data_IF_908321576168
#
_entry.id   IF_908321576168
#
_cell.length_a   1.000
_cell.length_b   1.000
_cell.length_c   1.000
_cell.angle_alpha   90.00
_cell.angle_beta   90.00
_cell.angle_gamma   90.00
#
_symmetry.space_group_name_H-M   'P 1'
#
loop_
_entity.id
_entity.type
_entity.pdbx_description
1 polymer ?
#
# COMPACT_ATOMS: atom_id res chain seq x y z
N UNK A 1 21.25 -4.16 23.95
CA UNK A 1 20.66 -5.09 23.55
C UNK A 1 20.81 -6.78 23.64
N UNK A 2 21.80 -7.13 24.09
CA UNK A 2 21.75 -8.42 24.55
C UNK A 2 20.55 -8.98 25.25
N UNK A 3 20.15 -8.56 26.16
CA UNK A 3 19.31 -8.80 27.09
C UNK A 3 18.11 -9.58 26.56
N UNK A 4 17.41 -8.71 25.38
CA UNK A 4 15.98 -9.35 24.27
C UNK A 4 16.32 -10.52 23.97
N UNK A 5 18.13 -10.86 23.34
CA UNK A 5 18.29 -11.59 22.37
C UNK A 5 18.50 -12.67 23.16
N UNK A 6 19.06 -12.93 24.42
CA UNK A 6 19.21 -13.79 25.38
C UNK A 6 17.76 -14.62 25.83
N UNK A 7 16.61 -13.82 26.02
CA UNK A 7 15.49 -14.05 26.13
C UNK A 7 14.69 -14.63 24.84
N UNK A 8 14.70 -14.48 23.55
CA UNK A 8 14.44 -14.86 22.31
C UNK A 8 15.18 -16.43 22.52
N UNK A 9 16.82 -16.50 22.43
CA UNK A 9 17.36 -17.59 22.81
C UNK A 9 16.91 -18.75 23.51
N UNK A 10 16.51 -17.97 24.73
CA UNK A 10 15.99 -19.16 25.89
C UNK A 10 14.39 -19.55 25.55
N UNK A 11 13.82 -19.21 24.46
CA UNK A 11 12.56 -19.47 24.31
C UNK A 11 12.44 -20.34 22.67
N UNK A 12 13.69 -19.90 21.93
CA UNK A 12 13.87 -20.74 20.78
C UNK A 12 13.81 -22.12 20.82
N UNK A 13 14.23 -23.11 21.86
CA UNK A 13 14.22 -24.09 21.89
C UNK A 13 13.02 -25.09 21.80
N UNK A 14 11.90 -24.45 22.56
CA UNK A 14 10.60 -24.45 22.04
C UNK A 14 9.37 -24.85 20.77
N UNK A 15 10.29 -23.72 20.09
CA UNK A 15 9.53 -23.64 18.36
C UNK A 15 10.36 -24.46 17.16
N UNK A 16 11.60 -25.22 17.40
CA UNK A 16 12.16 -25.57 16.80
C UNK A 16 11.97 -27.06 16.41
N UNK A 17 12.09 -27.84 15.65
CA UNK A 17 12.14 -29.35 15.32
C UNK A 17 12.31 -30.45 16.74
N UNK A 18 10.84 -30.68 17.11
CA UNK A 18 11.40 -31.48 18.05
C UNK A 18 10.37 -30.69 19.84
N UNK A 19 10.46 -29.50 19.59
CA UNK A 19 9.98 -28.63 20.55
C UNK A 19 8.57 -28.97 20.72
N UNK A 20 7.79 -28.18 21.79
CA UNK A 20 5.89 -28.71 22.04
C UNK A 20 5.28 -27.36 21.04
N UNK A 21 6.01 -26.53 20.10
CA UNK A 21 5.32 -25.41 19.47
C UNK A 21 5.92 -25.53 18.28
N UNK A 22 6.58 -26.61 17.64
CA UNK A 22 7.15 -27.04 16.49
C UNK A 22 5.95 -26.43 15.43
N UNK A 23 4.71 -26.68 15.74
CA UNK A 23 3.73 -25.80 14.80
C UNK A 23 3.77 -24.17 14.41
N UNK A 24 4.41 -23.98 15.73
CA UNK A 24 4.39 -22.04 15.73
C UNK A 24 6.06 -21.37 15.19
N UNK A 25 6.81 -22.34 14.81
CA UNK A 25 8.47 -22.45 14.27
C UNK A 25 8.44 -21.61 13.73
N UNK A 26 7.54 -21.20 12.64
CA UNK A 26 7.47 -20.31 11.19
C UNK A 26 7.30 -18.86 11.62
N UNK A 27 6.13 -18.82 12.59
CA UNK A 27 5.53 -17.33 13.18
C UNK A 27 6.52 -16.49 14.20
N UNK A 28 7.34 -17.67 14.74
CA UNK A 28 8.48 -17.39 16.35
C UNK A 28 9.56 -16.71 15.01
N UNK A 29 9.96 -17.83 13.87
CA UNK A 29 11.56 -17.44 13.36
C UNK A 29 11.12 -16.26 12.53
N UNK A 30 9.89 -15.64 11.79
CA UNK A 30 9.45 -14.54 11.23
C UNK A 30 9.10 -13.47 12.26
N UNK A 31 9.18 -13.74 13.67
CA UNK A 31 9.32 -12.46 14.90
C UNK A 31 10.96 -12.39 14.77
N UNK A 32 11.56 -13.73 15.31
CA UNK A 32 13.08 -13.35 15.57
C UNK A 32 13.64 -12.47 14.40
N UNK A 33 13.15 -13.15 12.94
CA UNK A 33 13.86 -11.91 11.84
C UNK A 33 13.34 -10.99 11.65
N UNK A 34 12.60 -10.66 12.18
CA UNK A 34 11.73 -9.31 12.35
C UNK A 34 12.96 -8.06 13.01
N UNK A 35 13.04 -8.67 14.72
CA UNK A 35 13.69 -7.95 15.25
C UNK A 35 15.41 -8.15 15.12
N UNK A 36 15.89 -9.02 14.32
CA UNK A 36 17.27 -9.45 14.46
C UNK A 36 17.55 -9.72 12.71
N UNK A 37 19.10 -9.77 12.88
CA UNK A 37 19.80 -9.88 12.05
C UNK A 37 20.21 -11.99 11.62
N UNK A 38 19.83 -12.83 10.57
CA UNK A 38 19.89 -13.82 10.81
C UNK A 38 21.52 -14.32 10.84
N UNK A 39 21.93 -15.53 12.03
CA UNK A 39 23.36 -15.53 12.30
C UNK A 39 23.88 -16.69 11.43
N UNK A 40 23.65 -16.57 10.46
CA UNK A 40 23.75 -17.99 9.67
C UNK A 40 24.40 -17.43 8.63
N UNK A 41 25.99 -18.15 8.41
CA UNK A 41 26.84 -17.28 7.03
C UNK A 41 26.84 -18.88 6.38
N UNK A 42 27.23 -18.69 4.84
CA UNK A 42 27.00 -19.59 3.76
C UNK A 42 28.55 -20.18 4.39
N UNK A 43 28.15 -21.70 4.45
CA UNK A 43 28.85 -22.32 4.80
C UNK A 43 30.06 -23.20 3.71
N UNK A 44 28.84 -23.29 2.67
CA UNK A 44 29.64 -24.05 1.58
C UNK A 44 29.72 -22.65 0.20
N UNK A 45 31.03 -22.69 -0.50
CA UNK A 45 31.15 -22.16 -2.00
C UNK A 45 29.83 -21.16 -2.59
N UNK A 46 29.67 -19.92 -2.52
CA UNK A 46 28.50 -19.68 -3.82
C UNK A 46 28.54 -19.00 -4.69
N UNK A 47 28.45 -19.05 -5.73
CA UNK A 47 28.60 -18.57 -6.99
C UNK A 47 28.61 -17.24 -6.54
N UNK A 48 28.02 -15.88 -6.03
CA UNK A 48 27.97 -14.95 -5.87
C UNK A 48 27.48 -14.75 -4.28
N UNK A 49 27.98 -13.89 -3.66
CA UNK A 49 27.86 -13.51 -2.50
C UNK A 49 27.29 -11.82 -2.75
N UNK A 50 25.75 -11.78 -2.52
CA UNK A 50 24.77 -10.59 -2.08
C UNK A 50 24.79 -9.98 -1.05
N UNK A 51 24.98 -9.04 -0.56
CA UNK A 51 24.23 -8.11 0.77
C UNK A 51 22.88 -8.19 0.72
N UNK A 52 22.41 -8.05 -0.23
CA UNK A 52 21.00 -7.59 -0.64
C UNK A 52 19.88 -8.55 -0.12
N UNK A 53 19.25 -8.26 1.30
CA UNK A 53 18.53 -9.19 1.48
C UNK A 53 17.28 -8.36 1.29
N UNK A 54 15.77 -9.46 1.20
CA UNK A 54 14.95 -9.36 0.83
C UNK A 54 13.93 -8.39 1.54
N UNK A 55 14.57 -8.44 2.75
CA UNK A 55 13.99 -7.50 4.41
C UNK A 55 14.27 -6.43 4.17
N UNK A 56 15.33 -5.61 3.94
CA UNK A 56 15.74 -4.20 3.86
C UNK A 56 15.22 -4.04 2.39
N UNK A 57 15.15 -4.48 0.94
CA UNK A 57 14.54 -3.97 0.21
C UNK A 57 13.31 -3.75 0.66
N UNK A 58 12.71 -4.28 1.30
CA UNK A 58 10.61 -4.03 1.31
C UNK A 58 10.96 -2.95 2.32
N UNK A 59 11.90 -3.09 3.37
CA UNK A 59 11.81 -1.63 4.05
C UNK A 59 12.06 -0.63 3.62
N UNK A 60 12.78 -0.69 2.35
CA UNK A 60 13.36 0.70 1.63
C UNK A 60 12.11 0.97 1.16
N UNK A 61 11.19 -0.04 0.19
CA UNK A 61 9.79 0.29 0.36
C UNK A 61 8.73 0.91 0.88
N UNK A 62 8.49 0.41 1.82
CA UNK A 62 8.00 1.31 3.24
C UNK A 62 8.49 3.05 3.46
N UNK A 63 9.62 2.70 3.47
CA UNK A 63 10.14 4.25 3.78
C UNK A 63 10.13 5.33 2.65
N UNK A 64 9.74 4.94 1.61
CA UNK A 64 9.58 5.37 0.01
C UNK A 64 7.85 5.61 -0.14
N UNK A 65 7.39 5.12 0.69
CA UNK A 65 5.53 5.14 0.84
C UNK A 65 5.58 5.96 1.82
N UNK A 66 6.68 6.80 3.09
CA UNK A 66 5.77 7.17 3.79
C UNK A 66 5.53 9.03 3.82
N UNK A 67 6.66 9.44 2.38
CA UNK A 67 6.03 10.83 1.93
C UNK A 67 4.93 11.21 1.37
N UNK A 68 4.19 10.48 1.00
CA UNK A 68 3.03 9.85 0.04
C UNK A 68 2.03 10.16 0.90
N UNK A 69 2.17 8.69 2.31
CA UNK A 69 1.24 8.89 3.63
C UNK A 69 1.03 9.57 4.17
N UNK A 70 2.21 10.33 4.28
CA UNK A 70 2.18 11.94 5.73
C UNK A 70 1.16 12.46 4.59
N UNK A 71 1.53 13.19 3.84
CA UNK A 71 0.92 13.93 2.94
C UNK A 71 -0.61 13.72 2.72
N UNK A 72 -0.94 12.46 1.91
CA UNK A 72 -1.81 11.77 2.01
C UNK A 72 -2.94 12.14 3.49
N UNK A 73 -2.46 11.81 4.24
CA UNK A 73 -2.81 11.78 5.91
C UNK A 73 -3.70 13.24 6.11
N UNK A 74 -2.75 14.50 5.25
CA UNK A 74 -2.84 15.75 6.13
C UNK A 74 -3.71 16.59 4.81
N UNK A 75 -4.33 15.75 3.75
CA UNK A 75 -4.78 16.21 2.65
C UNK A 75 -6.19 15.67 2.96
N UNK A 76 -6.77 14.35 3.84
CA UNK A 76 -7.69 14.23 3.72
C UNK A 76 -8.60 15.14 5.07
N UNK A 77 -7.31 15.55 6.07
CA UNK A 77 -7.87 16.58 7.08
C UNK A 77 -8.00 18.02 6.07
N UNK A 78 -7.62 18.62 5.13
CA UNK A 78 -7.89 19.81 4.54
C UNK A 78 -8.71 19.46 3.36
N UNK A 79 -9.08 18.14 2.80
CA UNK A 79 -10.41 18.39 2.32
C UNK A 79 -11.27 18.20 2.71
N UNK A 80 -11.60 17.59 4.55
CA UNK A 80 -13.05 17.82 5.61
C UNK A 80 -12.57 19.08 5.91
N UNK A 81 -12.09 19.28 6.27
CA UNK A 81 -11.77 20.69 7.64
C UNK A 81 -12.09 21.76 6.97
N UNK A 82 -12.03 22.27 5.46
CA UNK A 82 -11.47 23.50 4.73
C UNK A 82 -10.41 24.35 5.65
N UNK A 83 -10.22 25.59 4.50
CA UNK A 83 -9.29 26.80 5.08
C UNK A 83 -9.27 26.80 6.70
N UNK A 84 -8.20 27.25 7.08
CA UNK A 84 -7.64 27.58 8.67
C UNK A 84 -7.67 27.01 9.79
N UNK A 85 -7.45 25.58 9.35
CA UNK A 85 -6.96 24.86 10.55
C UNK A 85 -5.52 24.16 10.71
N UNK A 86 -4.73 24.11 11.94
CA UNK A 86 -3.27 24.19 12.03
C UNK A 86 -3.21 22.73 11.43
N UNK A 87 -1.82 22.52 10.87
CA UNK A 87 -1.65 21.08 10.47
C UNK A 87 -1.57 19.92 11.21
N UNK A 88 -1.44 19.91 12.52
CA UNK A 88 -1.59 19.00 13.50
C UNK A 88 -3.09 18.53 13.31
N UNK A 89 -4.15 19.31 13.39
CA UNK A 89 -5.80 19.01 13.43
C UNK A 89 -5.57 18.33 12.02
N UNK A 90 -5.67 19.01 10.31
CA UNK A 90 -5.36 18.15 9.64
C UNK A 90 -4.76 16.89 9.64
N UNK A 91 -3.82 16.37 9.99
CA UNK A 91 -3.11 15.73 10.32
C UNK A 91 -3.61 14.79 11.22
N UNK A 92 -4.09 14.74 12.49
CA UNK A 92 -4.73 14.46 13.44
C UNK A 92 -6.08 13.55 13.03
N UNK A 93 -7.22 14.50 12.19
CA UNK A 93 -8.64 13.98 11.58
C UNK A 93 -8.27 12.85 10.36
N UNK A 94 -6.72 12.96 9.53
CA UNK A 94 -6.97 12.16 8.80
C UNK A 94 -6.43 11.39 8.95
N UNK A 95 -5.62 11.44 10.14
CA UNK A 95 -4.89 9.93 10.60
C UNK A 95 -5.74 9.10 11.80
N UNK A 96 -6.45 9.56 12.12
CA UNK A 96 -8.27 8.78 13.05
C UNK A 96 -8.80 7.69 11.66
N UNK A 97 -8.77 8.46 10.89
CA UNK A 97 -9.43 7.94 9.33
C UNK A 97 -8.70 6.81 8.91
N UNK A 98 -7.43 7.15 8.57
CA UNK A 98 -6.15 5.74 7.83
C UNK A 98 -5.73 4.68 8.90
N UNK A 99 -5.31 5.36 9.83
CA UNK A 99 -4.64 4.46 10.90
C UNK A 99 -5.81 2.81 11.07
N UNK A 100 -6.97 3.43 11.38
CA UNK A 100 -7.81 2.25 11.63
C UNK A 100 -7.91 1.03 10.07
N UNK A 101 -7.87 1.26 9.07
CA UNK A 101 -7.37 0.98 7.71
C UNK A 101 -6.07 0.15 7.47
N UNK A 102 -5.04 0.56 7.95
CA UNK A 102 -4.00 0.34 8.38
C UNK A 102 -3.77 -0.65 9.00
N UNK A 103 -4.37 -0.73 10.07
CA UNK A 103 -4.24 -1.90 11.22
C UNK A 103 -5.10 -2.48 10.84
N UNK A 104 -6.06 -3.01 10.58
CA UNK A 104 -6.81 -3.77 10.09
C UNK A 104 -6.55 -4.29 8.50
N UNK A 105 -6.24 -4.11 7.85
CA UNK A 105 -5.00 -4.57 6.39
C UNK A 105 -3.82 -5.33 6.92
N UNK A 106 -3.25 -4.83 7.59
CA UNK A 106 -2.23 -5.37 8.39
C UNK A 106 -2.46 -6.70 9.57
N UNK A 107 -3.37 -6.28 10.32
CA UNK A 107 -3.65 -7.45 11.34
C UNK A 107 -4.50 -8.49 10.48
N UNK A 108 -5.35 -8.20 9.64
CA UNK A 108 -6.05 -9.09 8.65
C UNK A 108 -5.05 -10.05 8.07
N UNK A 109 -4.31 -9.26 7.37
CA UNK A 109 -3.63 -9.85 5.85
C UNK A 109 -1.94 -10.61 6.30
N UNK A 110 -1.40 -10.31 7.89
CA UNK A 110 -0.20 -10.60 8.23
C UNK A 110 -0.89 -12.17 8.70
N UNK A 111 -1.83 -11.90 9.41
CA UNK A 111 -2.63 -12.91 10.09
C UNK A 111 -3.15 -14.40 9.56
N UNK A 112 -3.65 -13.85 8.46
CA UNK A 112 -3.61 -15.31 7.07
C UNK A 112 -2.74 -15.96 6.69
N UNK A 113 -1.46 -15.06 6.53
CA UNK A 113 -0.32 -15.30 5.81
C UNK A 113 0.91 -15.69 7.32
N UNK A 114 0.60 -15.34 8.55
CA UNK A 114 1.14 -16.75 9.58
C UNK A 114 0.06 -17.78 9.53
N UNK A 115 -1.23 -17.83 9.28
CA UNK A 115 -1.82 -18.87 9.55
C UNK A 115 -1.18 -20.08 7.99
N UNK A 116 -1.21 -19.60 6.83
CA UNK A 116 -0.73 -20.07 5.98
C UNK A 116 0.45 -21.00 5.96
N UNK A 117 1.29 -20.34 6.79
CA UNK A 117 3.06 -20.39 6.74
C UNK A 117 3.24 -21.13 8.08
N UNK A 118 1.90 -21.52 8.69
CA UNK A 118 2.14 -22.64 9.81
C UNK A 118 1.25 -23.88 9.14
N UNK A 119 0.58 -23.85 8.22
CA UNK A 119 -0.20 -25.10 7.92
C UNK A 119 0.86 -25.63 7.01
N UNK A 120 1.66 -25.09 6.27
CA UNK A 120 2.17 -24.94 4.89
C UNK A 120 3.88 -25.58 5.36
N UNK A 121 4.49 -24.65 6.51
CA UNK A 121 5.69 -25.48 7.45
C UNK A 121 6.48 -24.49 6.53
N UNK A 122 6.53 -23.48 5.86
CA UNK A 122 7.48 -22.84 5.46
C UNK A 122 7.35 -21.07 6.08
N UNK A 123 8.59 -20.48 6.14
CA UNK A 123 9.37 -19.05 6.86
C UNK A 123 8.03 -18.42 6.39
N UNK A 124 7.79 -17.67 7.43
CA UNK A 124 6.94 -16.06 6.98
C UNK A 124 7.93 -15.05 6.30
N UNK A 125 7.43 -14.63 5.03
CA UNK A 125 8.59 -13.63 4.31
C UNK A 125 7.64 -12.24 4.52
N UNK A 126 8.54 -10.99 4.71
CA UNK A 126 8.59 -9.59 4.96
C UNK A 126 7.20 -8.98 3.98
N UNK A 127 6.67 -9.54 2.62
CA UNK A 127 6.63 -8.73 1.51
C UNK A 127 5.47 -8.47 1.35
N UNK A 128 4.28 -9.01 2.41
CA UNK A 128 3.40 -8.32 2.67
C UNK A 128 3.11 -6.78 3.46
N UNK A 129 4.32 -6.73 4.36
CA UNK A 129 4.58 -4.80 4.66
C UNK A 129 4.34 -4.17 3.77
N UNK A 130 4.86 -4.59 2.84
CA UNK A 130 4.71 -3.38 1.90
C UNK A 130 3.21 -3.57 1.48
N UNK A 131 2.11 -4.95 1.14
CA UNK A 131 0.99 -4.44 0.82
C UNK A 131 0.32 -4.32 1.03
N UNK A 132 -0.06 -3.96 2.74
CA UNK A 132 -0.87 -4.15 3.96
C UNK A 132 -0.56 -2.40 4.44
N UNK A 133 0.33 -1.75 3.54
CA UNK A 133 0.76 -0.46 3.70
C UNK A 133 0.00 -0.07 2.21
N UNK A 134 -0.13 -0.13 1.09
CA UNK A 134 -0.52 -0.05 0.10
C UNK A 134 -1.88 -0.26 -0.19
N UNK A 135 -2.69 -1.41 0.20
CA UNK A 135 -3.87 -1.47 0.27
C UNK A 135 -4.65 0.05 0.87
N UNK A 136 -4.56 0.14 2.00
CA UNK A 136 -4.98 1.13 2.62
C UNK A 136 -5.15 2.51 1.43
N UNK A 137 -3.92 2.86 0.98
CA UNK A 137 -3.48 3.96 0.27
C UNK A 137 -4.20 4.16 -1.49
N UNK A 138 -4.20 2.99 -1.61
CA UNK A 138 -5.25 2.77 -2.74
C UNK A 138 -6.54 3.13 -2.55
N UNK A 139 -7.14 2.75 -1.82
CA UNK A 139 -8.56 2.56 -1.27
C UNK A 139 -8.82 3.97 -0.91
N UNK A 140 -10.59 3.97 -1.10
CA UNK A 140 -11.43 5.45 -0.57
C UNK A 140 -10.97 5.61 1.06
N UNK A 141 -10.96 6.69 1.84
CA UNK A 141 -10.81 6.81 3.07
C UNK A 141 -12.12 6.45 3.58
N UNK A 142 -13.53 6.12 3.05
CA UNK A 142 -14.97 6.61 3.28
C UNK A 142 -15.23 4.51 3.25
N UNK A 143 -14.44 3.93 2.74
CA UNK A 143 -14.32 2.58 2.78
C UNK A 143 -15.10 1.83 4.11
N UNK A 144 -15.76 1.24 3.72
CA UNK A 144 -16.16 0.63 5.57
C UNK A 144 -14.90 -0.56 5.78
N UNK A 145 -14.83 -0.20 6.93
CA UNK A 145 -13.68 -1.21 7.50
C UNK A 145 -13.68 -2.81 7.23
N UNK A 146 -14.87 -2.95 7.32
CA UNK A 146 -15.30 -4.62 6.90
C UNK A 146 -15.22 -4.99 5.58
N UNK A 147 -15.49 -3.84 4.78
CA UNK A 147 -15.43 -4.34 3.13
C UNK A 147 -13.82 -4.36 2.68
N UNK A 148 -13.61 -3.52 3.30
CA UNK A 148 -11.46 -3.87 3.27
C UNK A 148 -11.41 -4.70 4.03
N UNK A 149 -11.45 -5.42 5.20
CA UNK A 149 -11.50 -6.98 5.75
C UNK A 149 -11.44 -7.94 4.66
N UNK A 150 -13.15 -7.57 4.20
CA UNK A 150 -13.57 -8.94 3.00
C UNK A 150 -12.19 -8.91 1.73
N UNK A 151 -11.80 -7.91 1.58
CA UNK A 151 -11.04 -7.59 0.11
C UNK A 151 -9.48 -8.02 0.22
N UNK A 152 -8.90 -7.30 1.80
CA UNK A 152 -7.64 -8.09 1.95
C UNK A 152 -7.80 -9.55 2.56
N UNK A 153 -8.74 -10.58 2.70
CA UNK A 153 -8.69 -11.92 2.89
C UNK A 153 -8.79 -12.31 1.27
N UNK A 154 -10.03 -12.23 0.30
CA UNK A 154 -9.60 -12.35 -0.99
C UNK A 154 -8.25 -12.07 -1.69
N UNK A 155 -8.15 -11.12 -1.49
CA UNK A 155 -6.10 -10.88 -1.81
C UNK A 155 -4.90 -11.33 -1.52
N UNK A 156 -5.43 -11.38 -0.46
CA UNK A 156 -4.19 -12.79 0.37
C UNK A 156 -4.20 -13.93 -0.10
N UNK A 157 -5.75 -14.69 0.52
CA UNK A 157 -6.14 -16.15 0.29
C UNK A 157 -5.60 -16.38 -1.30
N UNK A 158 -6.63 -15.92 -2.11
CA UNK A 158 -6.70 -16.09 -3.99
C UNK A 158 -5.22 -15.92 -4.25
N UNK A 159 -4.92 -14.12 -4.30
CA UNK A 159 -3.99 -13.63 -4.81
C UNK A 159 -2.70 -13.91 -4.30
N UNK A 160 -2.48 -14.01 -3.78
CA UNK A 160 -0.93 -14.74 -2.80
C UNK A 160 -0.79 -15.55 -2.62
N UNK A 161 -1.68 -16.43 -1.63
CA UNK A 161 -1.11 -17.48 -1.20
C UNK A 161 -1.50 -18.80 -1.75
N UNK A 162 -2.87 -18.75 -2.75
CA UNK A 162 -3.09 -19.71 -3.64
C UNK A 162 -1.95 -19.79 -4.54
N UNK A 163 -0.83 -19.11 -4.80
CA UNK A 163 0.45 -19.21 -5.97
C UNK A 163 1.19 -19.58 -5.05
N UNK A 164 1.40 -19.97 -4.22
CA UNK A 164 2.73 -20.50 -2.80
C UNK A 164 2.98 -19.02 -2.01
N UNK A 165 3.29 -17.91 -2.31
CA UNK A 165 3.21 -16.94 -1.04
C UNK A 165 4.43 -16.01 -1.78
N UNK A 166 5.16 -15.27 -1.26
CA UNK A 166 5.79 -14.37 -1.29
C UNK A 166 6.73 -14.03 -2.63
N UNK A 167 6.88 -13.85 -3.12
CA UNK A 167 7.92 -14.07 -4.93
C UNK A 167 7.01 -14.79 -5.91
N UNK A 168 5.93 -15.31 -5.92
CA UNK A 168 5.12 -16.32 -6.39
C UNK A 168 3.99 -15.85 -7.13
N UNK A 169 4.04 -14.17 -7.05
CA UNK A 169 2.48 -13.93 -6.84
C UNK A 169 2.68 -13.36 -8.39
N UNK A 170 2.12 -13.76 -9.33
CA UNK A 170 1.26 -13.48 -10.94
C UNK A 170 1.09 -12.16 -11.34
N UNK A 171 0.25 -11.29 -9.85
CA UNK A 171 -0.24 -10.00 -9.98
C UNK A 171 0.18 -9.92 -9.02
N UNK A 172 -0.14 -8.43 -8.75
CA UNK A 172 0.61 -7.29 -7.40
C UNK A 172 -1.00 -7.46 -6.79
N UNK A 173 -0.72 -8.30 -5.18
CA UNK A 173 -1.98 -8.49 -4.13
C UNK A 173 -2.93 -7.31 -3.98
N UNK A 174 -2.08 -6.20 -3.58
CA UNK A 174 -2.53 -4.78 -3.53
C UNK A 174 -3.61 -4.12 -4.51
N UNK A 175 -3.16 -4.23 -5.84
CA UNK A 175 -3.75 -4.32 -6.84
C UNK A 175 -5.05 -5.45 -6.83
N UNK A 176 -5.47 -6.29 -6.59
CA UNK A 176 -6.13 -7.28 -6.63
C UNK A 176 -7.57 -6.84 -5.66
N UNK A 177 -6.75 -6.47 -4.22
CA UNK A 177 -7.49 -5.86 -3.61
C UNK A 177 -8.37 -4.88 -3.84
N UNK A 178 -7.90 -3.73 -4.44
CA UNK A 178 -8.33 -2.72 -5.08
C UNK A 178 -9.28 -3.51 -5.86
N UNK A 179 -9.06 -4.32 -6.66
CA UNK A 179 -9.76 -4.68 -8.15
C UNK A 179 -11.36 -5.60 -7.68
N UNK A 180 -10.87 -6.16 -6.66
CA UNK A 180 -11.99 -7.39 -6.08
C UNK A 180 -13.37 -6.05 -4.98
N UNK A 181 -13.08 -4.88 -4.68
CA UNK A 181 -13.59 -4.28 -3.94
C UNK A 181 -14.11 -3.02 -5.02
N UNK A 182 -13.22 -2.63 -6.08
CA UNK A 182 -14.01 -1.72 -7.70
C UNK A 182 -15.30 -2.75 -7.94
N UNK A 183 -15.32 -4.30 -8.16
CA UNK A 183 -16.30 -4.97 -8.84
C UNK A 183 -17.62 -5.49 -7.55
N UNK A 184 -16.88 -5.75 -6.74
CA UNK A 184 -18.21 -6.30 -5.39
C UNK A 184 -18.58 -4.97 -4.52
N UNK A 185 -18.19 -3.94 -4.59
CA UNK A 185 -18.46 -2.64 -3.38
C UNK A 185 -18.51 -1.57 -4.80
N UNK A 186 -19.09 -1.31 -6.06
CA UNK A 186 -18.51 -0.44 -7.04
C UNK A 186 -19.55 1.00 -6.29
N UNK A 187 -20.78 1.08 -5.46
CA UNK A 187 -21.44 2.23 -5.02
C UNK A 187 -19.99 3.09 -4.35
N UNK A 188 -19.45 2.19 -3.26
CA UNK A 188 -18.42 3.47 -2.48
C UNK A 188 -17.09 3.37 -3.39
N UNK A 189 -16.80 2.70 -4.41
CA UNK A 189 -15.28 2.65 -5.23
C UNK A 189 -15.30 3.45 -6.34
N UNK A 190 -17.25 4.32 -6.68
CA UNK A 190 -17.11 5.06 -7.71
C UNK A 190 -17.22 6.26 -7.47
N UNK A 191 -16.76 7.34 -8.29
CA UNK A 191 -16.79 9.05 -7.94
C UNK A 191 -17.93 9.77 -7.35
N UNK A 192 -19.17 9.71 -7.48
CA UNK A 192 -20.22 9.86 -7.89
C UNK A 192 -20.75 10.64 -6.18
N UNK A 193 -19.70 10.60 -5.20
CA UNK A 193 -19.51 11.21 -3.95
C UNK A 193 -18.25 11.37 -3.65
N UNK A 194 -17.66 12.93 -3.58
CA UNK A 194 -16.18 12.80 -3.41
C UNK A 194 -15.61 11.96 -2.46
N UNK A 195 -14.86 11.09 -2.22
CA UNK A 195 -13.89 10.58 -1.01
C UNK A 195 -13.38 11.80 0.38
N UNK A 196 -14.43 12.09 0.47
CA UNK A 196 -14.34 13.36 1.65
C UNK A 196 -15.47 12.71 2.88
N UNK A 197 -14.62 12.37 3.88
CA UNK A 197 -15.10 11.91 4.80
C UNK A 197 -15.60 12.78 5.76
N UNK A 198 -16.79 12.79 5.76
CA UNK A 198 -17.96 13.67 6.47
C UNK A 198 -17.85 15.42 6.86
N UNK A 199 -17.90 15.67 5.74
CA UNK A 199 -17.88 17.42 5.38
C UNK A 199 -19.36 17.83 6.50
N UNK A 200 -18.28 18.69 7.33
CA UNK A 200 -19.66 19.32 8.98
C UNK A 200 -20.26 19.96 8.13
N UNK A 201 -20.63 20.54 6.57
CA UNK A 201 -22.10 20.53 6.08
C UNK A 201 -21.97 19.23 5.27
N UNK A 202 -23.30 18.67 5.50
CA UNK A 202 -24.24 17.72 4.68
C UNK A 202 -24.47 18.34 3.49
N UNK A 203 -23.90 18.81 2.77
CA UNK A 203 -23.48 19.46 1.34
C UNK A 203 -22.76 19.90 -0.07
N UNK A 204 -21.75 19.33 -0.04
CA UNK A 204 -21.02 19.63 -0.95
C UNK A 204 -20.56 17.87 -1.72
N UNK A 205 -21.64 17.94 -2.72
CA UNK A 205 -20.99 16.88 -3.29
C UNK A 205 -20.35 17.42 -4.86
N UNK A 206 -19.40 16.24 -4.69
CA UNK A 206 -18.07 16.48 -5.79
C UNK A 206 -17.75 15.71 -6.73
N UNK A 207 -17.51 15.69 -7.96
CA UNK A 207 -17.29 14.90 -8.76
C UNK A 207 -15.90 15.30 -8.40
N UNK A 208 -14.75 13.55 -8.62
CA UNK A 208 -13.31 13.73 -8.59
C UNK A 208 -12.88 14.63 -10.40
N UNK A 209 -11.93 14.83 -10.17
CA UNK A 209 -11.30 15.93 -10.90
C UNK A 209 -11.33 14.80 -12.61
N UNK A 210 -10.77 14.03 -12.71
CA UNK A 210 -11.42 12.78 -13.78
C UNK A 210 -12.66 12.60 -14.12
N UNK A 211 -13.30 12.46 -12.89
CA UNK A 211 -15.28 12.34 -13.11
C UNK A 211 -15.67 13.93 -14.06
N UNK A 212 -15.31 15.48 -13.05
CA UNK A 212 -15.37 16.19 -13.86
C UNK A 212 -14.97 16.17 -15.20
N UNK A 213 -13.85 16.36 -15.42
CA UNK A 213 -13.38 16.01 -16.94
C UNK A 213 -13.66 14.88 -17.97
N UNK A 214 -14.35 13.72 -17.55
CA UNK A 214 -15.36 12.91 -18.16
C UNK A 214 -17.00 13.45 -18.38
N UNK A 215 -16.84 14.23 -17.82
CA UNK A 215 -18.41 15.04 -18.02
C UNK A 215 -18.33 16.32 -18.73
N UNK A 216 -17.15 16.75 -19.33
CA UNK A 216 -16.84 17.78 -20.04
C UNK A 216 -17.04 19.00 -19.38
N UNK A 217 -16.85 19.67 -18.23
CA UNK A 217 -16.56 20.32 -17.39
C UNK A 217 -15.11 20.41 -16.95
N UNK A 218 -14.94 22.21 -17.23
CA UNK A 218 -13.41 22.41 -16.81
C UNK A 218 -13.54 21.89 -15.23
N UNK A 219 -12.08 21.56 -14.47
CA UNK A 219 -12.54 21.74 -13.10
C UNK A 219 -11.62 23.04 -12.82
N UNK A 220 -12.11 23.67 -12.13
CA UNK A 220 -11.84 24.65 -10.93
C UNK A 220 -10.47 24.73 -10.60
N UNK A 221 -9.75 23.58 -10.45
CA UNK A 221 -8.79 22.99 -9.82
C UNK A 221 -7.54 23.32 -10.89
N UNK A 222 -6.19 24.48 -10.54
CA UNK A 222 -5.36 24.62 -11.23
C UNK A 222 -3.89 23.35 -11.66
N UNK A 223 -3.87 23.24 -12.55
CA UNK A 223 -2.63 21.81 -12.95
C UNK A 223 -1.59 21.46 -11.83
N UNK A 224 -1.53 23.33 -11.05
CA UNK A 224 -0.04 23.15 -9.96
C UNK A 224 -0.83 22.79 -8.71
N UNK A 225 -2.00 22.80 -8.67
CA UNK A 225 -2.51 22.78 -7.45
C UNK A 225 -2.78 20.58 -7.04
N UNK A 226 -3.29 20.16 -8.62
CA UNK A 226 -3.10 19.15 -9.02
C UNK A 226 -2.34 18.17 -8.50
N UNK A 227 -0.63 18.76 -9.12
CA UNK A 227 0.66 18.75 -9.00
C UNK A 227 0.66 18.51 -7.73
N UNK A 228 1.00 19.45 -6.79
CA UNK A 228 1.35 19.63 -5.01
C UNK A 228 -0.13 18.45 -4.60
N UNK A 229 -0.90 18.23 -5.00
CA UNK A 229 -2.01 17.29 -4.50
C UNK A 229 -3.20 18.03 -3.39
N UNK A 230 -3.52 19.24 -4.17
CA UNK A 230 -4.64 19.85 -3.11
C UNK A 230 -5.84 19.63 -3.63
N UNK A 231 -6.58 18.21 -3.80
CA UNK A 231 -7.21 17.99 -4.28
C UNK A 231 -7.99 16.22 -3.43
N UNK A 232 -9.67 16.04 -3.76
CA UNK A 232 -9.78 15.10 -3.47
C UNK A 232 -9.29 13.62 -4.31
N UNK A 233 -8.58 12.61 -3.59
CA UNK A 233 -8.49 11.77 -3.95
C UNK A 233 -8.17 10.18 -3.20
N UNK A 234 -7.66 9.02 -3.50
CA UNK A 234 -7.44 8.05 -2.85
C UNK A 234 -5.79 8.33 -1.95
N UNK A 235 -5.76 8.22 -0.85
CA UNK A 235 -4.65 8.95 0.34
C UNK A 235 -3.18 8.70 -0.56
N UNK A 236 -2.92 7.50 -1.54
CA UNK A 236 -1.47 7.29 -2.18
C UNK A 236 -1.40 7.86 -3.13
N UNK A 237 -2.47 8.65 -3.84
CA UNK A 237 -2.23 9.05 -5.13
C UNK A 237 -2.69 10.60 -5.28
N UNK A 238 -3.05 11.54 -4.07
CA UNK A 238 -3.45 12.74 -4.14
C UNK A 238 -2.19 13.89 -4.87
N UNK A 239 -0.82 13.91 -3.90
CA UNK A 239 0.15 14.14 -4.73
C UNK A 239 1.22 13.90 -5.65
N UNK A 240 1.70 14.13 -6.91
CA UNK A 240 2.61 13.53 -7.47
C UNK A 240 4.00 14.11 -7.17
N UNK A 241 4.31 14.82 -6.22
CA UNK A 241 5.48 15.45 -5.78
C UNK A 241 5.79 14.94 -4.72
N UNK A 242 4.87 14.30 -3.74
CA UNK A 242 5.41 13.08 -2.85
C UNK A 242 5.66 11.58 -3.43
N UNK A 243 4.88 11.20 -4.17
CA UNK A 243 5.02 10.24 -5.28
C UNK A 243 6.80 10.05 -5.59
N UNK A 244 6.62 11.36 -6.25
CA UNK A 244 8.12 11.20 -6.98
C UNK A 244 9.19 11.37 -5.89
N UNK A 245 8.84 11.85 -4.60
CA UNK A 245 9.91 11.45 -4.04
C UNK A 245 10.20 9.72 -3.54
N UNK A 246 9.45 9.56 -3.50
CA UNK A 246 9.00 8.09 -3.34
C UNK A 246 9.60 7.45 -4.15
N UNK A 247 9.55 7.88 -5.48
CA UNK A 247 10.00 6.90 -6.62
C UNK A 247 11.51 7.28 -6.98
N UNK A 248 12.41 8.60 -6.81
CA UNK A 248 13.44 9.17 -6.56
C UNK A 248 14.63 8.09 -5.23
N UNK A 249 13.46 8.00 -4.17
CA UNK A 249 14.31 6.79 -3.20
C UNK A 249 14.64 5.34 -4.09
N UNK A 250 13.44 5.07 -4.45
CA UNK A 250 13.35 3.69 -4.78
C UNK A 250 14.14 3.82 -6.71
N UNK A 251 14.86 4.64 -6.98
CA UNK A 251 15.72 4.87 -7.82
C UNK A 251 17.36 4.80 -7.79
N UNK A 252 17.17 5.91 -6.58
CA UNK A 252 18.99 5.77 -6.24
C UNK A 252 19.14 4.82 -5.66
N UNK A 253 18.06 3.56 -5.27
CA UNK A 253 18.77 2.54 -4.34
C UNK A 253 18.92 1.33 -4.74
N UNK A 254 18.37 1.38 -6.18
CA UNK A 254 18.16 0.60 -7.45
C UNK A 254 17.42 -0.60 -7.33
N UNK A 255 16.53 -0.36 -6.56
CA UNK A 255 15.02 -1.55 -6.39
C UNK A 255 14.26 -1.16 -7.13
N UNK A 256 13.91 -0.10 -7.90
CA UNK A 256 13.72 0.23 -9.15
C UNK A 256 14.00 0.69 -10.72
N UNK A 257 13.12 -0.02 -11.73
CA UNK A 257 13.42 -0.11 -12.62
C UNK A 257 13.23 1.61 -13.61
N UNK A 258 13.80 2.48 -13.75
CA UNK A 258 13.59 3.82 -14.70
C UNK A 258 13.02 3.75 -15.59
N UNK A 259 13.29 2.11 -16.68
CA UNK A 259 12.73 1.77 -18.18
C UNK A 259 11.68 1.73 -18.09
N UNK A 260 10.70 0.91 -16.89
CA UNK A 260 9.83 0.58 -16.32
C UNK A 260 8.77 1.85 -16.26
N UNK A 261 9.00 2.55 -15.87
CA UNK A 261 8.29 3.66 -14.87
C UNK A 261 8.08 5.06 -16.63
N UNK A 262 9.50 4.84 -17.18
CA UNK A 262 9.33 6.08 -18.10
C UNK A 262 8.59 5.53 -19.45
N UNK A 263 8.56 4.16 -19.55
CA UNK A 263 7.92 3.63 -20.60
C UNK A 263 6.21 3.53 -20.28
N UNK A 264 5.63 3.76 -18.88
CA UNK A 264 4.54 3.79 -18.76
C UNK A 264 3.85 4.97 -18.93
N UNK A 265 4.74 5.83 -18.33
CA UNK A 265 4.31 7.80 -18.84
C UNK A 265 4.66 7.87 -20.91
N UNK A 266 4.99 7.58 -21.52
CA UNK A 266 5.48 7.83 -22.25
C UNK A 266 4.28 6.76 -23.37
N UNK A 267 3.86 5.93 -22.76
CA UNK A 267 2.48 5.11 -23.21
C UNK A 267 1.45 5.66 -23.25
N UNK A 268 1.27 6.33 -21.58
CA UNK A 268 0.16 7.48 -21.42
C UNK A 268 -0.23 8.52 -22.58
N UNK A 269 0.88 9.22 -22.04
CA UNK A 269 1.15 10.55 -22.54
C UNK A 269 0.73 10.20 -24.40
N UNK A 270 1.56 9.75 -24.96
CA UNK A 270 1.29 9.03 -26.77
C UNK A 270 -0.02 8.29 -26.57
N UNK A 271 -1.03 7.73 -25.87
CA UNK A 271 -1.91 7.14 -26.14
C UNK A 271 -2.93 8.84 -26.07
N UNK A 272 -2.98 9.45 -25.25
CA UNK A 272 -4.04 10.37 -24.74
C UNK A 272 -3.87 11.61 -25.93
N UNK A 273 -2.47 11.65 -26.73
CA UNK A 273 -2.29 13.24 -27.14
C UNK A 273 -2.97 11.95 -28.95
N UNK A 274 -2.74 10.84 -29.01
CA UNK A 274 -3.52 10.27 -30.33
C UNK A 274 -4.54 10.69 -30.19
N UNK A 275 -5.28 10.35 -29.00
CA UNK A 275 -7.10 10.24 -28.53
C UNK A 275 -7.35 12.21 -28.90
N UNK A 276 -6.73 12.75 -28.34
CA UNK A 276 -6.42 14.02 -28.56
C UNK A 276 -6.86 14.76 -30.01
N UNK A 277 -5.96 14.36 -30.71
CA UNK A 277 -5.37 14.40 -32.18
C UNK A 277 -6.48 13.80 -33.57
N UNK A 278 -6.78 12.85 -33.35
CA UNK A 278 -8.52 12.13 -33.68
C UNK A 278 -9.59 13.07 -34.04
N UNK A 279 -9.89 13.75 -32.96
CA UNK A 279 -10.97 13.92 -32.37
C UNK A 279 -12.43 13.06 -32.83
N UNK A 280 -13.24 13.47 -31.76
CA UNK A 280 -14.56 12.30 -31.69
C UNK A 280 -15.57 13.66 -31.25
N UNK A 281 -16.89 13.47 -31.56
CA UNK A 281 -17.78 14.52 -31.32
C UNK A 281 -18.99 13.46 -30.65
N UNK A 282 -18.47 12.01 -30.55
CA UNK A 282 -19.41 11.13 -29.54
C UNK A 282 -18.12 10.51 -28.37
N UNK A 283 -17.15 10.57 -28.44
CA UNK A 283 -16.44 10.89 -27.46
C UNK A 283 -16.86 11.46 -25.75
N UNK A 284 -17.85 12.05 -25.73
CA UNK A 284 -18.82 12.81 -24.42
C UNK A 284 -18.97 11.65 -23.95
#
# INVERSE_FOLDING_TARGET
MDFLRKQIDKIKPHFEKGGKYEKFGPAFGGIETFLYVPNHTTKVGSHIRDGVDLKRVMMVVVIALLPALIFGTWNIGYQNLGEGHSFWEYFSFGGVRILPMIIISYGVGLGIEFAYAIFRGHSVNEGYLVTGLLIPLIMPIDLPLWMLTISVIFAVVIGKEAFGGTGMNILNPALIARAFALFSYAPFMSGNTVWVADSVADGVSGETVLGVLAGNKMPDTSVFDMFMGYMPGSVGETSVLMILIGAAILLFTGIASWRIMVASVIGAALTGLAFNAIGSDTNA
#
